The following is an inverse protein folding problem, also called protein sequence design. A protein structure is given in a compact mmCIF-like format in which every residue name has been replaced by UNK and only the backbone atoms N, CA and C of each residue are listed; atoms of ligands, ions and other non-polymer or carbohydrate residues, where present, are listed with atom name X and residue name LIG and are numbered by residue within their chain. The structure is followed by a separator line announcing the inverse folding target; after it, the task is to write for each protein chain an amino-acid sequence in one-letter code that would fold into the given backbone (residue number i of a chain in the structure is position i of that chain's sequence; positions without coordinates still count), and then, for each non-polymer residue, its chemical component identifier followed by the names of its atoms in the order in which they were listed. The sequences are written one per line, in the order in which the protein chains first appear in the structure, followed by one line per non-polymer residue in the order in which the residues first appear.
data_IF_752938218124
#
_entry.id   IF_752938218124
#
_cell.length_a   1.000
_cell.length_b   1.000
_cell.length_c   1.000
_cell.angle_alpha   90.00
_cell.angle_beta   90.00
_cell.angle_gamma   90.00
#
_symmetry.space_group_name_H-M   'P 1'
#
loop_
_entity.id
_entity.type
_entity.pdbx_description
1 polymer ?
#
# COMPACT_ATOMS: atom_id res chain seq x y z
N UNK A 1 -28.23 -48.63 -17.75
CA UNK A 1 -28.74 -47.32 -17.86
C UNK A 1 -27.45 -46.91 -17.47
N UNK A 2 -26.81 -45.88 -18.86
CA UNK A 2 -25.53 -45.28 -18.61
C UNK A 2 -25.60 -44.08 -17.95
N UNK A 3 -24.95 -43.83 -16.83
CA UNK A 3 -25.23 -41.81 -17.00
C UNK A 3 -24.47 -41.27 -17.65
N UNK A 4 -25.47 -40.15 -17.93
CA UNK A 4 -24.57 -39.16 -19.04
C UNK A 4 -23.00 -39.03 -18.30
N UNK A 5 -22.75 -38.88 -17.20
CA UNK A 5 -21.43 -38.73 -16.65
C UNK A 5 -20.52 -39.86 -17.40
N UNK A 6 -21.15 -41.04 -17.56
CA UNK A 6 -19.76 -41.99 -18.14
C UNK A 6 -19.78 -42.14 -19.54
N UNK A 7 -20.97 -41.38 -20.28
CA UNK A 7 -20.43 -40.91 -21.52
C UNK A 7 -19.76 -39.63 -22.05
N UNK A 8 -19.58 -39.25 -20.90
CA UNK A 8 -18.48 -37.63 -21.29
C UNK A 8 -16.97 -38.39 -19.86
N UNK A 9 -16.96 -39.26 -19.88
CA UNK A 9 -15.53 -39.55 -19.07
C UNK A 9 -14.94 -40.67 -20.04
N UNK A 10 -13.43 -39.93 -20.18
CA UNK A 10 -12.23 -41.04 -20.89
C UNK A 10 -12.85 -42.32 -21.23
N UNK A 11 -12.69 -42.37 -22.69
CA UNK A 11 -13.04 -43.27 -23.13
C UNK A 11 -11.73 -44.66 -23.69
N UNK A 12 -10.21 -44.07 -23.58
CA UNK A 12 -9.46 -44.88 -23.96
C UNK A 12 -8.66 -45.95 -22.99
N UNK A 13 -7.77 -45.93 -23.76
CA UNK A 13 -7.21 -47.51 -22.93
C UNK A 13 -6.21 -46.75 -22.33
N UNK A 14 -5.38 -47.80 -20.89
CA UNK A 14 -4.75 -47.31 -20.07
C UNK A 14 -3.18 -46.45 -20.59
N UNK A 15 -3.01 -47.01 -21.84
CA UNK A 15 -1.49 -46.28 -22.60
C UNK A 15 -2.51 -45.14 -22.73
N UNK A 16 -3.14 -44.73 -23.54
CA UNK A 16 -3.67 -43.20 -23.57
C UNK A 16 -4.15 -42.33 -22.53
N UNK A 17 -4.88 -43.02 -21.45
CA UNK A 17 -4.44 -42.49 -20.50
C UNK A 17 -3.64 -41.90 -19.79
N UNK A 18 -2.33 -42.99 -19.35
CA UNK A 18 -1.08 -42.84 -19.34
C UNK A 18 -0.69 -41.11 -20.78
N UNK A 19 -0.10 -41.03 -21.81
CA UNK A 19 -0.07 -40.62 -22.42
C UNK A 19 -0.85 -39.13 -21.54
N UNK A 20 -1.77 -38.84 -22.24
CA UNK A 20 -2.91 -37.56 -21.83
C UNK A 20 -2.12 -37.07 -20.16
N UNK A 21 -2.18 -38.12 -19.06
CA UNK A 21 -1.84 -37.64 -17.94
C UNK A 21 -0.15 -36.91 -18.30
N UNK A 22 1.05 -37.70 -18.54
CA UNK A 22 2.32 -37.26 -18.88
C UNK A 22 2.31 -36.02 -19.55
N UNK A 23 1.73 -35.96 -20.88
CA UNK A 23 0.94 -34.40 -21.50
C UNK A 23 1.10 -33.48 -20.55
N UNK A 24 -0.13 -33.59 -19.83
CA UNK A 24 -0.88 -32.60 -18.87
C UNK A 24 0.65 -32.09 -17.73
N UNK A 25 0.84 -32.84 -17.40
CA UNK A 25 1.95 -33.05 -16.24
C UNK A 25 3.38 -32.04 -16.78
N UNK A 26 3.78 -32.73 -18.00
CA UNK A 26 4.72 -32.02 -18.54
C UNK A 26 4.77 -30.91 -18.99
N UNK A 27 3.40 -30.48 -19.64
CA UNK A 27 2.84 -29.38 -20.10
C UNK A 27 3.03 -28.02 -18.82
N UNK A 28 2.56 -28.48 -16.89
CA UNK A 28 1.92 -27.68 -16.38
C UNK A 28 3.61 -26.93 -15.92
N UNK A 29 4.05 -28.20 -16.35
CA UNK A 29 5.75 -27.83 -15.00
C UNK A 29 6.51 -26.88 -15.66
N UNK A 30 6.43 -26.90 -17.11
CA UNK A 30 6.90 -26.34 -18.42
C UNK A 30 6.41 -24.58 -17.77
N UNK A 31 4.54 -24.65 -18.39
CA UNK A 31 3.96 -23.64 -18.06
C UNK A 31 4.40 -22.54 -16.79
N UNK A 32 4.31 -23.19 -15.81
CA UNK A 32 5.21 -22.94 -14.48
C UNK A 32 5.79 -22.13 -14.37
N UNK A 33 7.09 -22.83 -14.73
CA UNK A 33 8.13 -22.18 -15.64
C UNK A 33 8.56 -20.75 -16.52
N UNK A 34 7.61 -20.85 -17.14
CA UNK A 34 7.15 -19.59 -18.08
C UNK A 34 7.34 -18.46 -17.38
N UNK A 35 5.38 -18.63 -16.60
CA UNK A 35 4.89 -17.99 -15.84
C UNK A 35 6.20 -17.66 -14.72
N UNK A 36 6.47 -17.72 -13.99
CA UNK A 36 7.73 -17.82 -12.90
C UNK A 36 8.86 -16.73 -13.50
N UNK A 37 9.09 -17.14 -14.87
CA UNK A 37 10.29 -16.15 -15.25
C UNK A 37 9.58 -14.76 -15.87
N UNK A 38 8.29 -15.31 -16.61
CA UNK A 38 8.02 -13.83 -16.94
C UNK A 38 7.33 -12.74 -15.73
N UNK A 39 6.83 -13.11 -14.67
CA UNK A 39 6.73 -13.04 -13.33
C UNK A 39 7.84 -11.97 -13.17
N UNK A 40 9.27 -12.77 -13.28
CA UNK A 40 10.69 -12.05 -12.43
C UNK A 40 10.99 -11.16 -13.80
N UNK A 41 10.76 -11.08 -14.62
CA UNK A 41 11.47 -9.96 -15.48
C UNK A 41 10.11 -8.81 -15.66
N UNK A 42 8.74 -9.29 -15.09
CA UNK A 42 8.25 -7.80 -15.27
C UNK A 42 8.57 -6.94 -13.87
N UNK A 43 8.48 -8.08 -12.63
CA UNK A 43 9.61 -7.61 -11.53
C UNK A 43 10.53 -6.66 -11.60
N UNK A 44 11.86 -6.95 -13.05
CA UNK A 44 12.87 -6.97 -13.03
C UNK A 44 12.72 -5.18 -13.90
N UNK A 45 11.94 -5.13 -14.57
CA UNK A 45 11.25 -4.20 -15.80
C UNK A 45 10.39 -3.11 -14.68
N UNK A 46 9.43 -3.68 -13.50
CA UNK A 46 9.38 -3.05 -12.83
C UNK A 46 10.04 -2.18 -11.71
N UNK A 47 10.91 -2.86 -11.42
CA UNK A 47 12.56 -2.44 -11.01
C UNK A 47 13.02 -1.42 -11.42
N UNK A 48 13.78 -1.68 -12.71
CA UNK A 48 14.38 -0.97 -13.82
C UNK A 48 13.32 0.61 -14.18
N UNK A 49 11.66 0.46 -14.04
CA UNK A 49 11.23 1.94 -14.71
C UNK A 49 9.98 2.14 -13.14
N UNK A 50 10.26 1.98 -12.00
CA UNK A 50 9.38 2.35 -10.94
C UNK A 50 10.53 2.56 -9.79
N UNK A 51 9.84 2.48 -8.46
CA UNK A 51 10.77 3.40 -7.35
C UNK A 51 10.33 2.04 -6.87
N UNK A 52 11.66 1.69 -6.42
CA UNK A 52 12.04 -0.09 -5.61
C UNK A 52 10.73 0.10 -4.46
N UNK A 53 10.08 1.17 -3.71
CA UNK A 53 9.23 1.33 -3.16
C UNK A 53 7.86 0.55 -3.64
N UNK A 54 7.94 0.53 -5.12
CA UNK A 54 6.35 0.31 -5.57
C UNK A 54 6.31 -1.31 -5.62
N UNK A 55 7.44 -1.90 -5.71
CA UNK A 55 7.76 -3.15 -5.69
C UNK A 55 7.34 -4.42 -5.34
N UNK A 56 6.77 -3.76 -3.87
CA UNK A 56 6.07 -4.56 -2.71
C UNK A 56 4.88 -4.97 -3.35
N UNK A 57 3.95 -3.84 -4.09
CA UNK A 57 2.46 -4.07 -4.46
C UNK A 57 2.64 -5.51 -5.78
N UNK A 58 3.59 -5.40 -6.30
CA UNK A 58 3.85 -6.27 -7.57
C UNK A 58 3.68 -7.98 -6.87
N UNK A 59 4.34 -7.93 -5.53
CA UNK A 59 4.83 -9.23 -4.63
C UNK A 59 3.56 -9.51 -3.83
N UNK A 60 2.46 -8.67 -3.74
CA UNK A 60 1.01 -9.28 -3.37
C UNK A 60 0.20 -9.08 -3.80
N UNK A 61 0.56 -9.53 -5.51
CA UNK A 61 -0.63 -9.66 -6.51
C UNK A 61 -1.05 -11.13 -6.40
N UNK A 62 -2.18 -11.13 -5.80
CA UNK A 62 -3.27 -12.36 -5.53
C UNK A 62 -3.52 -12.99 -6.74
N UNK A 63 -3.62 -12.33 -7.75
CA UNK A 63 -4.60 -12.88 -9.22
C UNK A 63 -2.87 -13.83 -9.82
N UNK A 64 -1.50 -13.09 -9.49
CA UNK A 64 -0.70 -13.97 -10.00
C UNK A 64 -0.25 -15.42 -8.89
N UNK A 65 -0.66 -15.15 -7.85
CA UNK A 65 -0.50 -16.71 -7.08
C UNK A 65 -1.52 -17.47 -7.51
N UNK A 66 -2.48 -17.09 -7.72
CA UNK A 66 -3.83 -17.52 -8.17
C UNK A 66 -3.47 -18.44 -9.22
N UNK A 67 -3.08 -17.88 -9.98
CA UNK A 67 -2.19 -18.52 -11.87
C UNK A 67 -1.44 -19.87 -11.36
N UNK A 68 -0.62 -19.39 -10.42
CA UNK A 68 0.55 -19.84 -10.32
C UNK A 68 0.10 -21.49 -9.42
N UNK A 69 -0.93 -21.09 -8.48
CA UNK A 69 -1.55 -22.64 -7.55
C UNK A 69 -2.23 -23.21 -8.45
N UNK A 70 -2.91 -22.84 -9.42
CA UNK A 70 -3.94 -23.35 -10.13
C UNK A 70 -2.73 -24.58 -11.51
N UNK A 71 -1.77 -23.71 -12.16
CA UNK A 71 -1.09 -24.90 -12.45
C UNK A 71 -0.07 -26.09 -12.06
N UNK A 72 0.15 -25.70 -10.46
CA UNK A 72 1.19 -26.32 -9.60
C UNK A 72 -0.10 -27.53 -9.39
N UNK A 73 -1.39 -27.23 -8.96
CA UNK A 73 -2.59 -28.00 -8.67
C UNK A 73 -2.83 -28.99 -9.92
N UNK A 74 -2.59 -28.52 -10.81
CA UNK A 74 -3.02 -29.44 -12.31
C UNK A 74 -1.67 -29.88 -13.06
N UNK A 75 -0.52 -30.09 -12.11
CA UNK A 75 0.26 -30.93 -12.66
C UNK A 75 0.65 -31.89 -11.38
N UNK A 76 -0.20 -31.36 -9.90
CA UNK A 76 -0.01 -32.46 -9.21
C UNK A 76 -0.81 -33.63 -8.76
N UNK A 77 -2.19 -33.17 -9.50
CA UNK A 77 -3.48 -34.19 -9.86
C UNK A 77 -2.87 -35.16 -11.00
N UNK A 78 -2.76 -34.44 -11.93
CA UNK A 78 -2.31 -35.25 -13.32
C UNK A 78 -1.35 -36.30 -12.78
N UNK A 79 -0.03 -35.95 -11.89
CA UNK A 79 1.35 -36.66 -11.64
C UNK A 79 0.48 -37.33 -10.80
N UNK A 80 -0.15 -37.53 -9.43
CA UNK A 80 -0.89 -38.09 -8.71
C UNK A 80 -1.45 -39.38 -9.52
N UNK A 81 -2.35 -38.69 -10.60
CA UNK A 81 -3.55 -39.74 -11.89
C UNK A 81 -2.33 -40.37 -12.16
N UNK A 82 -1.18 -39.82 -12.55
CA UNK A 82 -0.51 -41.52 -13.30
C UNK A 82 0.69 -42.12 -12.11
N UNK A 83 0.46 -42.19 -11.05
CA UNK A 83 0.84 -42.84 -10.45
C UNK A 83 0.09 -44.02 -9.91
N UNK A 84 -1.49 -43.95 -10.22
CA UNK A 84 -2.63 -44.56 -10.01
C UNK A 84 -2.57 -45.27 -11.21
N UNK A 85 -2.30 -45.58 -12.20
CA UNK A 85 -2.24 -46.11 -13.85
C UNK A 85 -1.16 -47.37 -13.82
N UNK A 86 -1.43 -48.35 -13.81
CA UNK A 86 -0.86 -49.72 -13.44
C UNK A 86 -1.51 -50.83 -13.55
N UNK A 87 -0.96 -51.82 -13.66
CA UNK A 87 -1.60 -52.97 -13.44
C UNK A 87 -1.97 -53.39 -11.95
N UNK A 88 -2.96 -53.66 -11.21
CA UNK A 88 -3.17 -54.26 -10.09
C UNK A 88 -3.09 -55.20 -9.91
N UNK A 89 -2.68 -55.74 -8.89
CA UNK A 89 -1.86 -57.20 -8.74
C UNK A 89 -2.98 -58.51 -8.64
N UNK A 90 -4.22 -58.35 -9.63
CA UNK A 90 -4.84 -59.38 -10.01
C UNK A 90 -5.42 -59.14 -11.59
N UNK A 91 -3.98 -59.00 -12.16
CA UNK A 91 -3.96 -58.93 -13.53
C UNK A 91 -4.49 -58.20 -14.87
N UNK A 92 -5.44 -56.80 -14.36
CA UNK A 92 -6.49 -56.11 -14.86
C UNK A 92 -6.04 -54.71 -14.92
N UNK A 93 -5.73 -54.28 -15.93
CA UNK A 93 -5.19 -52.80 -16.87
C UNK A 93 -6.19 -51.90 -16.14
N UNK A 94 -5.95 -51.24 -15.31
CA UNK A 94 -6.62 -50.01 -14.23
C UNK A 94 -6.50 -48.71 -14.93
N UNK A 95 -7.83 -48.13 -15.51
CA UNK A 95 -7.79 -46.75 -15.87
C UNK A 95 -8.62 -45.89 -15.34
N UNK A 96 -8.25 -45.15 -14.65
CA UNK A 96 -8.15 -44.03 -13.51
C UNK A 96 -9.29 -42.83 -14.20
N UNK A 97 -10.44 -43.28 -15.22
CA UNK A 97 -11.63 -42.84 -15.71
C UNK A 97 -11.16 -40.98 -14.88
N UNK A 98 -11.65 -41.23 -13.90
CA UNK A 98 -12.12 -39.64 -13.16
C UNK A 98 -10.53 -38.82 -12.99
N UNK A 99 -9.47 -39.36 -13.26
CA UNK A 99 -8.24 -38.42 -12.86
C UNK A 99 -7.90 -38.14 -14.39
N UNK A 100 -8.47 -38.57 -15.48
CA UNK A 100 -7.78 -38.48 -16.82
C UNK A 100 -8.91 -37.53 -16.77
N UNK A 101 -9.90 -37.47 -16.78
CA UNK A 101 -10.95 -36.34 -16.81
C UNK A 101 -10.85 -35.40 -16.08
N UNK A 102 -10.97 -35.40 -14.93
CA UNK A 102 -10.32 -34.31 -13.97
C UNK A 102 -9.10 -33.79 -14.38
N UNK A 103 -7.86 -34.47 -14.93
CA UNK A 103 -6.80 -33.77 -15.38
C UNK A 103 -6.76 -32.29 -17.20
N UNK A 104 -7.60 -33.04 -17.42
CA UNK A 104 -8.85 -32.83 -19.05
C UNK A 104 -8.92 -31.72 -19.12
N UNK A 105 -10.28 -31.51 -17.70
CA UNK A 105 -10.73 -30.16 -16.97
C UNK A 105 -9.76 -28.93 -16.87
N UNK A 106 -9.10 -29.44 -15.89
CA UNK A 106 -8.14 -28.77 -15.31
C UNK A 106 -6.91 -28.18 -16.11
N UNK A 107 -6.83 -28.83 -17.02
CA UNK A 107 -5.64 -28.59 -18.42
C UNK A 107 -6.63 -26.95 -19.00
N UNK A 108 -7.96 -27.24 -19.40
CA UNK A 108 -8.75 -26.63 -19.88
C UNK A 108 -8.88 -24.66 -19.20
N UNK A 109 -8.90 -24.99 -17.84
CA UNK A 109 -8.83 -23.74 -16.84
C UNK A 109 -7.42 -23.42 -16.72
N UNK A 110 -6.37 -24.29 -16.83
CA UNK A 110 -4.92 -23.84 -16.87
C UNK A 110 -4.51 -22.67 -17.96
N UNK A 111 -5.58 -22.94 -19.21
CA UNK A 111 -5.40 -22.82 -20.60
C UNK A 111 -6.20 -21.21 -20.49
N UNK A 112 -7.18 -21.18 -19.62
CA UNK A 112 -7.85 -20.00 -19.30
C UNK A 112 -7.20 -18.86 -18.45
N UNK A 113 -6.35 -19.34 -17.32
CA UNK A 113 -5.91 -19.10 -16.46
C UNK A 113 -4.30 -18.23 -16.92
N UNK A 114 -3.60 -18.73 -17.89
CA UNK A 114 -2.67 -18.36 -18.70
C UNK A 114 -3.11 -16.97 -19.16
N UNK A 115 -4.05 -17.32 -20.25
CA UNK A 115 -4.53 -16.23 -20.88
C UNK A 115 -4.69 -15.16 -20.08
N UNK A 116 -5.55 -15.54 -19.27
CA UNK A 116 -6.02 -14.25 -17.62
C UNK A 116 -4.47 -13.92 -17.46
N UNK A 117 -3.56 -14.61 -16.99
CA UNK A 117 -2.19 -14.31 -16.55
C UNK A 117 -1.40 -13.25 -17.51
N UNK A 118 -1.48 -13.49 -18.78
CA UNK A 118 -0.70 -12.86 -20.07
C UNK A 118 -1.66 -11.50 -20.16
N UNK A 119 -2.87 -11.42 -20.34
CA UNK A 119 -3.56 -10.12 -20.07
C UNK A 119 -3.21 -9.39 -18.90
N UNK A 120 -3.24 -9.52 -17.79
CA UNK A 120 -3.34 -9.18 -15.94
C UNK A 120 -1.78 -8.45 -16.57
N UNK A 121 -1.19 -9.37 -16.11
CA UNK A 121 0.95 -8.77 -16.86
C UNK A 121 0.95 -7.51 -17.34
N UNK A 122 -0.03 -7.59 -19.19
CA UNK A 122 0.32 -6.59 -19.68
C UNK A 122 -0.49 -5.27 -18.96
N UNK A 123 -1.58 -5.49 -18.81
CA UNK A 123 -2.19 -4.07 -17.99
C UNK A 123 -1.74 -3.84 -16.49
N UNK A 124 -1.06 -4.34 -15.97
CA UNK A 124 -0.61 -3.90 -14.33
C UNK A 124 0.59 -3.61 -14.56
N UNK A 125 1.50 -3.24 -15.75
CA UNK A 125 2.92 -2.63 -15.95
C UNK A 125 2.40 -1.22 -17.07
N UNK A 126 1.07 -1.43 -17.06
CA UNK A 126 0.65 0.24 -16.93
C UNK A 126 0.84 1.17 -15.66
N UNK A 127 1.63 2.16 -16.16
CA UNK A 127 2.12 3.40 -15.29
C UNK A 127 0.87 3.89 -14.79
N UNK A 128 -0.39 3.61 -15.42
CA UNK A 128 -1.46 4.70 -15.18
C UNK A 128 -2.23 3.65 -14.33
N UNK A 129 -2.32 2.54 -14.52
CA UNK A 129 -2.84 1.25 -13.38
C UNK A 129 -2.11 1.15 -11.97
N UNK A 130 -0.97 1.32 -11.98
CA UNK A 130 -0.28 1.51 -10.87
C UNK A 130 -0.38 3.04 -9.88
N UNK A 131 -0.83 4.44 -10.66
CA UNK A 131 -0.73 5.06 -10.21
C UNK A 131 -2.14 5.75 -9.62
N UNK A 132 -3.16 4.76 -10.39
CA UNK A 132 -4.52 4.75 -9.88
C UNK A 132 -4.73 3.82 -8.64
N UNK A 133 -3.92 2.71 -8.48
CA UNK A 133 -4.05 1.94 -7.48
C UNK A 133 -3.61 2.74 -6.43
N UNK A 134 -1.87 3.78 -5.89
CA UNK A 134 -1.75 4.28 -5.50
C UNK A 134 -2.86 5.33 -5.02
N UNK A 135 -3.06 6.30 -5.91
CA UNK A 135 -4.29 7.31 -5.53
C UNK A 135 -5.31 6.76 -5.08
N UNK A 136 -5.93 5.49 -5.36
CA UNK A 136 -6.97 4.80 -4.66
C UNK A 136 -6.80 4.43 -3.13
N UNK A 137 -5.84 3.74 -2.24
CA UNK A 137 -5.41 3.49 -1.35
C UNK A 137 -4.86 4.81 -0.62
N UNK A 138 -4.73 5.26 -1.23
CA UNK A 138 -4.06 7.02 -0.72
C UNK A 138 -5.14 7.82 -0.25
N UNK A 139 -6.13 7.55 -1.03
CA UNK A 139 -7.90 8.06 -0.69
C UNK A 139 -8.53 7.23 0.28
N UNK A 140 -8.51 6.66 0.01
CA UNK A 140 -9.20 5.45 0.90
C UNK A 140 -8.29 5.25 2.65
N UNK A 141 -6.93 5.55 2.73
CA UNK A 141 -6.67 6.06 4.32
C UNK A 141 -7.04 7.40 4.61
N UNK A 142 -7.08 8.12 3.21
CA UNK A 142 -7.67 9.74 3.97
C UNK A 142 -9.08 9.57 4.22
N UNK A 143 -9.76 8.56 3.96
CA UNK A 143 -11.02 8.46 4.36
C UNK A 143 -11.55 7.84 5.42
N UNK A 144 -10.65 6.89 5.76
CA UNK A 144 -10.42 6.48 7.21
C UNK A 144 -9.76 7.10 8.19
N UNK A 145 -8.65 7.64 7.66
CA UNK A 145 -8.29 9.12 9.08
C UNK A 145 -9.19 10.30 9.34
N UNK A 146 -9.99 11.10 8.33
CA UNK A 146 -10.40 12.11 8.60
C UNK A 146 -11.18 11.92 7.84
N UNK A 147 -12.83 11.20 8.44
CA UNK A 147 -13.86 11.31 7.25
C UNK A 147 -14.66 12.12 7.50
N UNK A 148 -14.39 13.31 8.45
CA UNK A 148 -15.27 14.22 8.62
C UNK A 148 -14.88 15.46 7.39
N UNK A 149 -15.67 15.97 6.72
CA UNK A 149 -15.83 17.31 6.14
C UNK A 149 -15.05 18.33 7.06
N UNK A 150 -14.41 19.45 6.99
CA UNK A 150 -13.95 20.82 7.82
C UNK A 150 -15.27 21.65 7.95
N UNK A 151 -15.76 21.46 8.98
CA UNK A 151 -16.97 22.74 9.35
C UNK A 151 -16.05 24.18 9.38
N UNK A 152 -16.61 25.03 9.34
CA UNK A 152 -15.99 26.09 9.30
C UNK A 152 -15.83 27.00 10.83
N UNK A 153 -16.40 26.15 11.47
CA UNK A 153 -16.46 26.41 12.97
C UNK A 153 -15.80 25.23 13.89
N UNK A 154 -15.11 24.60 13.44
CA UNK A 154 -14.05 23.47 14.37
C UNK A 154 -13.54 24.35 15.35
N UNK A 155 -13.63 24.43 16.84
CA UNK A 155 -12.74 24.34 17.60
C UNK A 155 -11.35 23.92 17.38
N UNK A 156 -10.15 24.77 17.30
CA UNK A 156 -8.98 24.28 17.51
C UNK A 156 -8.92 23.02 18.20
N UNK A 157 -8.26 21.96 18.43
CA UNK A 157 -7.70 21.15 19.69
C UNK A 157 -6.86 21.60 20.14
N UNK A 158 -6.50 22.04 21.54
CA UNK A 158 -5.55 22.36 22.30
C UNK A 158 -4.56 20.86 22.79
N UNK A 159 -3.80 20.80 21.95
CA UNK A 159 -2.50 20.18 22.24
C UNK A 159 -2.29 20.20 23.92
N UNK A 160 -2.29 19.33 25.07
CA UNK A 160 -1.87 19.94 26.48
C UNK A 160 -0.53 19.42 26.42
N UNK A 161 -0.01 20.81 27.20
CA UNK A 161 1.56 20.50 27.72
C UNK A 161 1.95 19.32 28.71
N UNK A 162 2.65 18.55 28.24
CA UNK A 162 3.39 17.58 29.23
C UNK A 162 3.47 17.83 30.74
N UNK A 163 2.97 17.71 31.88
CA UNK A 163 3.37 18.40 33.30
C UNK A 163 4.93 17.99 33.85
N UNK A 164 5.15 18.69 35.08
CA UNK A 164 6.18 18.57 35.33
C UNK A 164 6.14 16.84 36.25
N UNK A 165 6.82 15.80 35.91
CA UNK A 165 6.60 15.00 36.32
C UNK A 165 6.34 13.70 35.02
N UNK A 166 5.96 14.10 33.88
CA UNK A 166 5.87 13.22 32.62
C UNK A 166 7.64 12.52 32.15
N UNK A 167 7.07 11.21 32.08
CA UNK A 167 8.03 10.27 31.62
C UNK A 167 8.35 10.07 29.98
N UNK A 168 9.22 10.20 29.53
CA UNK A 168 9.41 9.92 28.44
C UNK A 168 8.96 8.66 27.74
N UNK A 169 8.09 8.57 26.60
CA UNK A 169 8.04 7.09 26.00
C UNK A 169 9.48 7.05 25.00
N UNK A 170 10.01 6.14 25.06
CA UNK A 170 11.34 6.76 24.11
C UNK A 170 11.22 5.32 23.27
N UNK A 171 11.69 4.97 21.73
CA UNK A 171 11.66 3.75 20.85
C UNK A 171 12.48 2.92 21.10
N UNK A 172 12.08 1.51 21.36
CA UNK A 172 12.55 -0.05 22.24
C UNK A 172 13.81 -0.11 21.00
N UNK A 173 13.75 0.22 19.30
CA UNK A 173 14.23 0.25 18.40
C UNK A 173 14.50 1.09 17.45
N UNK A 174 15.42 1.21 16.61
CA UNK A 174 15.82 2.27 15.11
C UNK A 174 14.09 1.31 14.41
N UNK A 175 14.06 2.32 13.48
CA UNK A 175 12.84 1.93 12.09
C UNK A 175 11.72 2.72 11.86
N UNK A 176 11.06 2.61 11.06
CA UNK A 176 9.96 3.87 11.16
C UNK A 176 8.73 3.68 11.94
N UNK A 177 8.26 4.65 12.74
CA UNK A 177 6.99 4.11 12.74
C UNK A 177 5.92 4.01 11.93
N UNK A 178 5.54 2.73 12.33
CA UNK A 178 4.40 2.54 11.22
C UNK A 178 2.63 2.62 11.31
N UNK A 179 2.18 2.32 12.36
CA UNK A 179 1.23 1.98 13.32
C UNK A 179 0.92 2.40 14.57
N UNK A 180 0.23 2.61 14.81
CA UNK A 180 -0.10 2.69 16.13
C UNK A 180 -2.10 2.80 16.88
N UNK A 181 -1.59 1.66 17.70
CA UNK A 181 -3.14 1.18 18.06
C UNK A 181 -3.89 2.13 19.26
N UNK A 182 -4.48 3.06 18.93
CA UNK A 182 -4.68 4.48 19.69
C UNK A 182 -5.64 3.52 20.59
N UNK A 183 -6.75 2.78 20.13
CA UNK A 183 -7.47 2.41 20.88
C UNK A 183 -7.00 1.55 22.04
N UNK A 184 -6.55 0.72 21.74
CA UNK A 184 -5.14 -0.12 23.01
C UNK A 184 -5.01 0.79 23.80
N UNK A 185 -4.02 1.19 23.42
CA UNK A 185 -3.29 2.23 24.20
C UNK A 185 -4.17 3.39 25.36
N UNK A 186 -4.98 3.48 24.61
CA UNK A 186 -6.73 4.55 25.03
C UNK A 186 -7.29 3.58 26.09
N UNK A 187 -7.59 2.41 25.89
CA UNK A 187 -8.20 1.51 26.97
C UNK A 187 -6.91 0.91 28.23
N UNK A 188 -5.95 1.09 27.72
CA UNK A 188 -4.70 0.71 28.65
C UNK A 188 -4.47 2.12 29.94
N UNK A 189 -4.36 3.17 28.78
CA UNK A 189 -4.53 4.32 30.03
C UNK A 189 -5.15 4.87 30.74
N UNK A 190 -6.66 4.52 30.44
CA UNK A 190 -7.98 4.57 31.14
C UNK A 190 -7.77 3.71 32.12
N UNK A 191 -7.56 2.33 32.43
CA UNK A 191 -7.64 1.34 32.90
C UNK A 191 -6.33 1.58 34.27
N UNK A 192 -5.36 2.63 33.76
CA UNK A 192 -4.37 2.68 35.06
C UNK A 192 -4.16 4.33 34.98
N UNK A 193 -5.22 4.99 34.55
CA UNK A 193 -5.17 6.66 35.03
C UNK A 193 -4.59 6.84 34.38
N UNK A 194 -3.45 6.66 33.23
CA UNK A 194 -2.52 7.85 32.61
C UNK A 194 -3.07 8.09 31.35
N UNK A 195 -2.25 9.25 30.61
CA UNK A 195 -2.28 9.71 29.64
C UNK A 195 -1.46 9.69 28.84
N UNK A 196 -0.89 9.48 27.72
CA UNK A 196 -0.13 9.03 26.50
C UNK A 196 -0.42 10.08 25.68
N UNK A 197 0.88 11.12 25.37
CA UNK A 197 0.55 12.32 24.18
C UNK A 197 1.87 12.35 23.55
N UNK A 198 2.20 11.15 22.20
CA UNK A 198 2.97 11.07 20.77
C UNK A 198 3.13 12.35 20.73
N UNK A 199 4.51 12.75 19.76
CA UNK A 199 5.23 13.71 19.61
C UNK A 199 5.40 13.04 18.42
N UNK A 200 6.07 12.07 17.83
CA UNK A 200 6.59 11.54 16.22
C UNK A 200 5.47 11.49 15.72
N UNK A 201 5.81 11.82 14.10
CA UNK A 201 4.44 11.20 13.37
C UNK A 201 4.33 9.89 13.13
N UNK A 202 2.89 9.21 12.79
CA UNK A 202 3.65 7.65 11.83
C UNK A 202 4.22 8.18 10.28
N UNK A 203 4.69 7.31 9.76
CA UNK A 203 5.88 7.65 8.95
C UNK A 203 7.53 7.66 9.23
N UNK A 204 7.50 8.21 10.54
CA UNK A 204 9.03 9.22 10.72
C UNK A 204 9.39 8.02 10.92
N UNK A 205 11.35 8.14 10.80
CA UNK A 205 12.15 7.14 11.12
C UNK A 205 12.64 7.32 12.97
N UNK A 206 12.64 6.59 13.45
CA UNK A 206 13.03 6.93 15.13
C UNK A 206 13.97 6.04 15.13
N UNK A 207 15.61 6.67 15.89
CA UNK A 207 16.25 6.00 16.76
C UNK A 207 16.07 5.12 17.75
N UNK A 208 16.64 3.82 18.03
CA UNK A 208 16.73 3.28 19.73
C UNK A 208 17.12 4.17 20.39
N UNK A 209 16.25 4.64 21.50
CA UNK A 209 16.21 5.76 22.56
C UNK A 209 15.65 7.09 22.50
N UNK A 210 15.10 7.11 21.06
CA UNK A 210 15.04 8.22 19.94
C UNK A 210 13.23 8.62 21.06
N UNK A 211 13.00 9.83 21.27
CA UNK A 211 11.29 10.41 21.90
C UNK A 211 10.21 9.87 20.96
N UNK A 212 9.44 9.22 21.19
CA UNK A 212 8.75 8.72 21.26
C UNK A 212 6.96 9.54 21.22
N UNK A 213 6.55 9.91 22.71
CA UNK A 213 5.98 10.55 23.24
C UNK A 213 6.48 10.79 24.79
N UNK A 214 5.49 11.38 25.42
CA UNK A 214 5.17 11.56 27.04
C UNK A 214 4.38 10.99 27.70
N UNK A 215 4.69 10.07 28.65
CA UNK A 215 3.49 9.51 29.44
C UNK A 215 3.50 10.22 30.94
N UNK A 216 2.35 10.14 31.54
CA UNK A 216 2.18 10.63 33.33
C UNK A 216 0.85 10.48 33.48
N UNK A 217 1.03 9.76 34.88
CA UNK A 217 -0.45 9.57 35.33
C UNK A 217 -1.37 10.90 35.40
N UNK A 218 -3.14 10.69 35.79
CA UNK A 218 -3.63 11.85 35.59
C UNK A 218 -4.09 12.16 37.30
N UNK A 219 -3.18 12.22 38.40
CA UNK A 219 -3.13 12.98 39.45
C UNK A 219 -3.08 14.41 39.29
N UNK A 220 -4.14 14.76 40.64
CA UNK A 220 -3.37 16.33 41.25
C UNK A 220 -2.27 16.63 41.40
N UNK A 221 -1.17 15.57 41.31
CA UNK A 221 0.36 15.55 41.56
C UNK A 221 0.84 14.62 40.41
N UNK A 222 0.84 14.78 39.51
CA UNK A 222 0.95 13.82 38.18
C UNK A 222 2.60 13.28 37.95
N UNK A 223 2.55 11.93 39.12
CA UNK A 223 3.42 11.39 39.23
C UNK A 223 4.37 10.27 38.19
N UNK A 224 5.13 9.92 37.87
CA UNK A 224 6.11 9.26 37.39
C UNK A 224 5.54 8.00 36.80
N UNK A 225 5.12 7.51 35.25
CA UNK A 225 4.77 6.71 35.28
C UNK A 225 5.16 5.14 35.33
N UNK A 226 4.62 4.00 35.09
CA UNK A 226 5.30 2.72 36.31
C UNK A 226 5.90 2.36 34.77
N UNK A 227 6.91 1.61 34.78
CA UNK A 227 7.53 1.12 33.95
C UNK A 227 7.08 0.08 33.53
N UNK A 228 5.95 -0.77 33.91
CA UNK A 228 4.75 -1.90 33.52
C UNK A 228 3.91 -0.79 32.08
N UNK A 229 3.44 0.00 33.09
CA UNK A 229 2.91 0.71 31.98
C UNK A 229 3.30 1.29 30.27
N UNK A 230 4.27 1.52 30.70
CA UNK A 230 5.32 2.02 29.45
C UNK A 230 5.11 1.18 28.24
N UNK A 231 5.79 -0.09 29.15
CA UNK A 231 6.10 -1.86 28.50
C UNK A 231 4.75 -1.69 27.57
N UNK A 232 3.79 -1.80 28.20
CA UNK A 232 2.35 -2.06 27.55
C UNK A 232 1.52 -1.46 26.68
N UNK A 233 2.13 0.05 26.95
CA UNK A 233 1.78 1.20 25.48
C UNK A 233 2.35 0.65 24.19
N UNK A 234 3.60 -0.06 24.42
CA UNK A 234 4.91 0.07 23.43
C UNK A 234 4.69 -1.58 22.80
N UNK A 235 4.20 -2.06 23.42
CA UNK A 235 3.44 -3.23 22.40
C UNK A 235 2.56 -3.07 21.34
N UNK A 236 1.68 -1.60 21.38
CA UNK A 236 0.90 -1.18 20.64
C UNK A 236 1.43 -0.20 19.97
N UNK A 237 2.53 -0.22 19.69
CA UNK A 237 3.72 1.01 18.78
C UNK A 237 4.38 0.13 18.05
N UNK A 238 3.99 -0.01 16.79
CA UNK A 238 4.62 -0.60 15.57
C UNK A 238 5.94 0.15 14.76
N UNK A 239 7.00 -0.42 15.12
CA UNK A 239 8.09 -0.05 14.36
C UNK A 239 9.12 -1.01 14.28
N UNK A 240 8.76 -0.74 12.29
CA UNK A 240 9.27 -1.76 11.24
C UNK A 240 10.47 -0.97 10.65
N UNK A 241 11.24 -2.10 9.80
CA UNK A 241 12.40 -1.90 9.10
C UNK A 241 12.56 -0.62 8.02
N UNK A 242 10.80 -0.72 7.64
CA UNK A 242 10.39 -0.06 6.31
C UNK A 242 9.38 0.91 6.59
N UNK A 243 9.11 1.62 5.65
CA UNK A 243 7.82 2.80 5.61
C UNK A 243 7.04 1.69 5.08
N UNK A 244 5.52 2.23 5.45
CA UNK A 244 4.01 1.39 5.09
C UNK A 244 3.11 2.64 5.12
N UNK A 245 1.97 1.93 4.33
CA UNK A 245 1.08 3.14 3.63
C UNK A 245 -0.33 2.77 4.99
N UNK A 246 0.27 1.97 6.06
CA UNK A 246 -1.08 1.56 6.46
C UNK A 246 -1.82 2.96 7.53
N UNK A 247 -1.14 3.75 7.87
CA UNK A 247 -1.42 5.01 8.88
C UNK A 247 -0.57 6.54 8.57
N UNK A 248 -0.11 6.05 6.72
CA UNK A 248 0.98 7.39 6.72
C UNK A 248 0.55 7.70 5.16
N UNK A 249 -0.55 8.59 5.55
CA UNK A 249 -0.91 8.98 3.62
C UNK A 249 0.35 10.06 2.63
N UNK A 250 1.41 10.57 3.75
CA UNK A 250 2.08 11.06 3.02
C UNK A 250 3.18 10.12 2.14
N UNK A 251 3.27 8.74 2.29
CA UNK A 251 3.74 7.78 1.80
C UNK A 251 3.24 7.70 0.72
N UNK A 252 2.08 7.63 0.51
CA UNK A 252 1.16 7.50 -0.57
C UNK A 252 1.54 8.72 -1.91
N UNK A 253 1.34 10.06 -1.50
CA UNK A 253 1.90 10.99 -2.10
C UNK A 253 3.63 10.83 -2.42
N UNK A 254 4.25 10.55 -1.58
CA UNK A 254 5.55 10.12 -1.56
C UNK A 254 6.00 8.84 -2.81
N UNK A 255 5.21 7.84 -3.11
CA UNK A 255 5.13 6.96 -3.96
C UNK A 255 4.87 7.69 -5.22
N UNK A 256 3.84 8.37 -5.63
CA UNK A 256 3.17 9.12 -6.42
C UNK A 256 4.65 9.86 -6.74
N UNK A 257 5.10 10.69 -6.21
CA UNK A 257 6.02 11.73 -6.46
C UNK A 257 7.67 11.31 -6.78
N UNK A 258 7.53 9.78 -6.58
CA UNK A 258 8.73 9.28 -6.77
C UNK A 258 8.72 8.47 -8.48
N UNK A 259 7.30 8.05 -8.75
CA UNK A 259 7.35 8.49 -10.24
C UNK A 259 7.14 9.37 -10.80
N UNK A 260 7.05 10.72 -10.41
CA UNK A 260 7.24 11.77 -11.15
C UNK A 260 8.46 12.26 -11.46
N UNK A 261 10.11 11.84 -10.17
CA UNK A 261 11.13 11.96 -10.33
C UNK A 261 11.89 11.06 -11.24
N UNK A 262 11.31 9.85 -11.05
CA UNK A 262 12.14 8.84 -12.06
C UNK A 262 11.36 9.28 -13.50
N UNK A 263 10.27 9.57 -14.28
CA UNK A 263 9.76 9.89 -15.23
C UNK A 263 10.85 11.31 -15.76
N UNK A 264 11.12 12.20 -14.78
CA UNK A 264 11.84 13.77 -14.90
C UNK A 264 13.14 13.65 -15.03
N UNK A 265 13.51 12.10 -14.89
CA UNK A 265 14.88 12.35 -14.65
C UNK A 265 15.51 12.16 -15.85
N UNK A 266 17.31 12.84 -16.31
CA UNK A 266 17.59 12.89 -17.49
C UNK A 266 17.74 11.75 -18.15
N UNK A 267 17.58 10.71 -17.51
CA UNK A 267 18.13 9.37 -18.12
C UNK A 267 16.16 8.73 -18.89
N UNK A 268 15.31 9.37 -18.17
CA UNK A 268 14.05 8.88 -18.55
C UNK A 268 13.61 10.11 -19.65
N UNK A 269 13.33 11.43 -19.10
CA UNK A 269 12.91 12.85 -19.63
C UNK A 269 11.73 12.48 -20.50
N UNK A 270 10.85 12.08 -20.13
CA UNK A 270 9.48 11.89 -20.19
C UNK A 270 8.45 12.88 -19.13
N UNK A 271 8.15 14.23 -19.72
CA UNK A 271 7.05 14.85 -19.26
C UNK A 271 5.97 14.62 -19.13
N UNK A 272 5.31 14.02 -19.84
CA UNK A 272 4.20 13.76 -19.93
C UNK A 272 3.58 12.63 -18.51
N UNK A 273 4.62 11.57 -18.47
CA UNK A 273 4.51 10.86 -16.78
C UNK A 273 4.46 11.72 -15.78
N UNK A 274 5.38 12.87 -16.02
CA UNK A 274 5.30 13.17 -14.67
C UNK A 274 3.84 14.50 -14.55
N UNK A 275 3.37 14.97 -15.60
CA UNK A 275 2.18 15.80 -15.81
C UNK A 275 0.98 14.69 -15.19
N UNK A 276 0.68 13.78 -15.60
CA UNK A 276 -0.24 12.57 -15.03
C UNK A 276 -0.29 12.29 -13.67
N UNK A 277 1.13 12.59 -13.24
CA UNK A 277 1.32 12.18 -11.46
C UNK A 277 0.73 13.22 -11.19
N UNK A 278 1.54 14.78 -11.80
CA UNK A 278 0.60 15.83 -10.86
C UNK A 278 -1.08 15.66 -10.54
N UNK A 279 -1.91 14.99 -12.22
CA UNK A 279 -3.05 15.32 -11.95
C UNK A 279 -3.70 14.22 -10.40
N UNK A 280 -3.31 12.88 -10.55
CA UNK A 280 -3.33 12.25 -9.34
C UNK A 280 -2.59 13.02 -8.33
N UNK A 281 -1.39 13.54 -8.15
CA UNK A 281 -1.60 14.29 -6.98
C UNK A 281 -2.71 15.43 -6.60
N UNK A 282 -3.05 15.75 -7.77
CA UNK A 282 -4.04 17.12 -7.43
C UNK A 282 -5.53 16.74 -6.85
N UNK A 283 -6.03 15.28 -7.35
CA UNK A 283 -7.38 14.47 -6.77
C UNK A 283 -6.86 14.27 -5.37
N UNK A 284 -5.70 14.24 -4.88
CA UNK A 284 -5.43 13.81 -3.30
C UNK A 284 -5.45 15.13 -2.32
N UNK A 285 -4.87 15.99 -3.29
CA UNK A 285 -4.39 16.90 -1.93
C UNK A 285 -5.85 18.01 -2.41
N UNK A 286 -6.69 17.73 -3.03
CA UNK A 286 -8.53 18.39 -3.29
C UNK A 286 -9.32 17.68 -2.49
N UNK A 287 -8.67 16.06 -1.84
CA UNK A 287 -9.76 15.49 -0.88
C UNK A 287 -9.22 16.47 0.55
N UNK A 288 -7.83 16.34 0.62
CA UNK A 288 -6.96 16.43 1.28
C UNK A 288 -7.45 17.86 2.30
N UNK A 289 -7.65 19.41 1.14
CA UNK A 289 -8.08 20.16 1.25
C UNK A 289 -9.10 20.61 1.65
N UNK A 290 -10.06 19.82 1.75
CA UNK A 290 -11.92 20.01 2.19
C UNK A 290 -11.83 19.12 3.33
N UNK A 291 -11.02 18.14 3.80
CA UNK A 291 -10.69 17.24 4.94
C UNK A 291 -10.61 17.79 6.34
N UNK A 292 -11.08 18.02 7.07
CA UNK A 292 -10.80 18.72 9.05
C UNK A 292 -9.36 17.69 9.25
N UNK A 293 -8.44 17.48 9.05
CA UNK A 293 -7.31 17.02 9.79
C UNK A 293 -6.79 17.43 10.60
N UNK A 294 -7.72 16.86 11.80
CA UNK A 294 -6.96 16.51 13.19
C UNK A 294 -6.34 15.54 13.74
N UNK A 295 -5.24 15.91 15.06
CA UNK A 295 -4.64 15.21 15.49
C UNK A 295 -5.81 14.10 15.83
N UNK A 296 -5.52 12.47 16.20
CA UNK A 296 -5.96 11.91 16.74
C UNK A 296 -5.97 11.63 18.52
N UNK A 297 -7.27 11.98 19.41
CA UNK A 297 -7.31 12.01 20.31
C UNK A 297 -8.60 10.94 21.18
N UNK A 298 -8.33 10.09 22.05
CA UNK A 298 -9.18 9.13 22.97
C UNK A 298 -8.94 10.54 23.99
N UNK A 299 -10.32 10.62 24.56
CA UNK A 299 -10.45 10.80 25.86
C UNK A 299 -11.59 9.96 26.85
N UNK A 300 -11.51 10.01 28.31
CA UNK A 300 -12.05 9.62 28.89
C UNK A 300 -13.93 9.69 28.63
N UNK A 301 -14.51 9.14 29.90
CA UNK A 301 -15.82 9.99 30.17
C UNK A 301 -15.82 10.62 31.09
N UNK A 302 -15.21 11.51 31.32
CA UNK A 302 -14.82 13.12 31.94
C UNK A 302 -14.20 14.06 31.07
N UNK A 303 -13.78 13.68 29.84
CA UNK A 303 -13.37 14.33 28.71
C UNK A 303 -11.66 14.70 28.67
N UNK A 304 -10.91 14.24 29.67
CA UNK A 304 -9.94 14.24 30.13
C UNK A 304 -8.92 13.40 28.72
N UNK A 305 -7.98 13.81 28.39
CA UNK A 305 -6.74 12.84 27.18
C UNK A 305 -6.33 11.73 27.91
N UNK A 306 -7.06 10.60 27.12
CA UNK A 306 -5.88 8.96 27.39
C UNK A 306 -5.03 8.89 26.17
N UNK A 307 -5.03 9.73 25.19
CA UNK A 307 -3.89 9.33 23.94
C UNK A 307 -4.41 10.53 23.00
N UNK A 308 -2.87 11.11 23.11
CA UNK A 308 -2.70 12.24 22.15
C UNK A 308 -1.86 12.30 20.75
N UNK A 309 -2.33 11.15 19.46
CA UNK A 309 -1.49 10.93 18.23
C UNK A 309 -1.58 12.30 17.15
N UNK A 310 -0.56 12.52 17.12
CA UNK A 310 -0.43 13.88 16.02
C UNK A 310 -0.53 13.60 14.34
N UNK A 311 -1.05 14.30 13.76
CA UNK A 311 -0.83 14.18 12.14
C UNK A 311 -0.33 15.31 11.70
N UNK A 312 -0.03 15.35 10.49
CA UNK A 312 1.05 16.66 9.65
C UNK A 312 -0.06 17.02 9.29
N UNK A 313 0.24 18.75 9.19
CA UNK A 313 -1.08 19.70 8.62
C UNK A 313 -1.02 19.18 7.01
N UNK A 314 -1.92 20.57 7.04
CA UNK A 314 -1.98 20.38 5.44
C UNK A 314 -1.18 20.52 4.49
N UNK A 315 -0.41 21.82 5.04
CA UNK A 315 1.11 22.26 4.71
C UNK A 315 1.99 21.48 4.14
N UNK A 316 1.99 20.16 5.50
CA UNK A 316 3.40 19.15 5.33
C UNK A 316 2.91 18.29 4.01
N UNK A 317 1.27 17.74 3.73
CA UNK A 317 0.69 17.15 2.47
C UNK A 317 1.45 17.87 0.92
N UNK A 318 0.89 19.20 0.79
CA UNK A 318 0.61 20.00 0.01
C UNK A 318 2.86 19.96 -0.45
N UNK A 319 3.25 20.19 0.86
CA UNK A 319 5.10 20.21 0.45
C UNK A 319 5.32 18.94 -0.17
N UNK A 320 5.02 17.89 0.44
CA UNK A 320 5.08 16.49 -0.03
C UNK A 320 4.94 16.31 -1.26
N UNK A 321 3.86 16.80 -1.94
CA UNK A 321 3.34 16.59 -3.13
C UNK A 321 4.31 17.64 -4.02
N UNK A 322 4.69 19.08 -3.38
CA UNK A 322 4.63 19.98 -5.02
C UNK A 322 6.41 19.92 -5.06
N UNK A 323 6.87 19.85 -3.74
CA UNK A 323 8.43 20.14 -3.44
C UNK A 323 9.32 19.83 -4.64
N UNK A 324 9.50 18.26 -4.90
CA UNK A 324 10.73 17.59 -5.54
C UNK A 324 10.05 17.43 -7.04
N UNK A 325 8.59 17.42 -7.21
CA UNK A 325 8.58 17.51 -8.98
C UNK A 325 8.71 18.86 -9.06
N UNK A 326 8.35 20.05 -8.79
CA UNK A 326 8.63 21.22 -9.07
C UNK A 326 10.31 21.33 -9.04
N UNK A 327 11.07 20.81 -8.32
CA UNK A 327 12.63 20.97 -8.65
C UNK A 327 12.72 20.40 -9.68
N UNK A 328 12.48 19.08 -9.83
CA UNK A 328 12.96 18.22 -10.58
C UNK A 328 12.41 18.44 -12.41
N UNK A 329 10.75 18.80 -12.20
CA UNK A 329 10.63 19.64 -13.05
C UNK A 329 10.65 20.77 -14.07
N UNK A 330 11.69 21.51 -13.13
CA UNK A 330 11.87 23.24 -12.79
C UNK A 330 12.05 23.90 -14.96
N UNK A 331 12.30 22.67 -15.30
CA UNK A 331 13.10 23.42 -16.81
C UNK A 331 11.87 22.82 -17.91
N UNK A 332 10.77 22.45 -17.32
CA UNK A 332 10.07 21.86 -18.42
C UNK A 332 8.49 22.43 -18.03
N UNK A 333 7.93 23.27 -19.07
CA UNK A 333 7.06 24.12 -19.15
C UNK A 333 5.79 23.89 -18.80
N UNK A 334 5.35 22.01 -19.33
CA UNK A 334 4.22 21.52 -19.27
C UNK A 334 4.00 21.19 -17.93
N UNK A 335 4.82 21.06 -17.00
CA UNK A 335 5.15 20.44 -15.89
C UNK A 335 4.48 21.21 -14.71
N UNK A 336 5.36 22.38 -14.81
CA UNK A 336 5.09 23.58 -14.42
C UNK A 336 3.80 24.09 -14.24
N UNK A 337 3.23 24.27 -15.41
CA UNK A 337 1.98 24.46 -15.94
C UNK A 337 0.77 23.32 -15.13
N UNK A 338 1.07 22.25 -15.03
CA UNK A 338 0.50 21.09 -14.65
C UNK A 338 0.68 21.57 -12.74
N UNK A 339 1.39 21.56 -11.98
CA UNK A 339 1.54 22.23 -10.70
C UNK A 339 0.47 23.18 -10.98
N UNK A 340 0.81 24.28 -11.25
CA UNK A 340 -0.13 25.78 -11.35
C UNK A 340 -1.55 25.12 -11.11
N UNK A 341 -2.28 24.72 -11.73
CA UNK A 341 -3.14 23.73 -12.67
C UNK A 341 -3.79 22.73 -11.37
N UNK A 342 -2.97 21.95 -10.47
CA UNK A 342 -3.27 21.20 -9.74
C UNK A 342 -3.52 22.13 -8.18
N UNK A 343 -2.68 23.52 -8.26
CA UNK A 343 -2.39 23.94 -7.03
C UNK A 343 -4.23 24.87 -7.38
N UNK A 344 -4.29 25.18 -8.32
CA UNK A 344 -5.51 26.01 -8.67
C UNK A 344 -6.57 25.07 -7.98
N UNK A 345 -6.81 23.85 -8.38
CA UNK A 345 -7.92 22.94 -8.07
C UNK A 345 -7.66 22.84 -6.65
N UNK A 346 -6.77 22.68 -6.29
CA UNK A 346 -6.71 22.66 -4.49
C UNK A 346 -6.96 23.59 -3.77
N UNK A 347 -6.59 24.94 -4.18
CA UNK A 347 -7.16 26.04 -3.60
C UNK A 347 -8.86 26.32 -3.54
N UNK A 348 -9.42 25.53 -4.73
CA UNK A 348 -10.69 25.72 -5.03
C UNK A 348 -11.80 24.96 -4.10
N UNK A 349 -10.69 23.88 -3.16
CA UNK A 349 -11.56 23.39 -2.20
C UNK A 349 -10.73 22.99 -1.15
N UNK A 350 -10.35 24.39 -0.25
CA UNK A 350 -9.32 24.55 0.71
C UNK A 350 -10.67 25.32 1.49
N UNK A 351 -10.95 24.45 2.69
CA UNK A 351 -11.65 25.20 4.00
C UNK A 351 -11.45 26.01 4.93
N UNK A 352 -10.17 26.87 4.52
CA UNK A 352 -9.56 27.96 5.51
C UNK A 352 -8.99 28.67 4.83
N UNK A 353 -8.27 29.98 4.86
CA UNK A 353 -7.50 31.31 4.59
C UNK A 353 -6.02 30.69 5.13
N UNK A 354 -5.75 29.74 6.18
CA UNK A 354 -4.65 29.24 6.14
C UNK A 354 -4.08 28.18 5.24
N UNK A 355 -5.28 27.52 4.50
CA UNK A 355 -5.08 26.43 3.43
C UNK A 355 -4.83 27.15 2.28
N UNK A 356 -5.44 27.81 2.25
CA UNK A 356 -5.28 29.10 0.91
C UNK A 356 -4.03 29.77 1.23
N UNK A 357 -3.35 30.49 2.19
CA UNK A 357 -2.41 30.67 2.27
C UNK A 357 -1.07 30.00 2.07
N UNK A 358 -1.17 28.17 2.80
CA UNK A 358 0.14 27.56 1.90
C UNK A 358 -0.14 26.87 0.40
N UNK A 359 -1.15 27.24 -0.09
CA UNK A 359 -1.31 27.16 -1.52
C UNK A 359 -0.68 28.35 -2.42
N UNK A 360 -0.95 29.42 -1.65
CA UNK A 360 -0.29 30.56 -2.53
C UNK A 360 1.29 30.30 -2.16
N UNK A 361 1.53 29.97 -1.29
CA UNK A 361 3.15 29.83 -1.16
C UNK A 361 3.71 28.89 -2.02
N UNK A 362 3.19 27.40 -2.32
CA UNK A 362 3.67 26.91 -3.31
C UNK A 362 3.45 27.19 -4.71
N UNK A 363 2.64 28.36 -4.93
CA UNK A 363 2.32 29.00 -6.23
C UNK A 363 3.60 29.80 -6.06
N UNK A 364 3.61 30.56 -5.63
CA UNK A 364 4.87 31.58 -5.56
C UNK A 364 6.26 30.92 -5.62
N UNK A 365 6.44 29.61 -4.66
CA UNK A 365 7.70 28.96 -5.14
C UNK A 365 7.09 28.15 -6.55
N UNK A 366 6.61 28.04 -7.53
CA UNK A 366 6.47 28.05 -8.76
C UNK A 366 6.70 28.73 -9.85
N UNK A 367 6.21 30.11 -10.03
CA UNK A 367 6.53 30.80 -10.06
C UNK A 367 8.17 31.10 -9.76
N UNK A 368 8.86 31.13 -8.98
CA UNK A 368 10.28 31.59 -8.33
C UNK A 368 11.17 30.19 -9.12
N UNK A 369 10.64 29.36 -9.44
CA UNK A 369 11.22 28.21 -10.20
C UNK A 369 11.35 28.60 -11.60
N UNK A 370 10.47 28.89 -12.03
CA UNK A 370 10.07 29.37 -13.62
C UNK A 370 10.72 30.31 -14.23
N UNK A 371 10.51 31.08 -13.36
CA UNK A 371 12.01 32.67 -14.07
C UNK A 371 12.84 32.49 -13.70
N UNK A 372 13.63 31.58 -12.68
CA UNK A 372 15.08 31.33 -13.21
C UNK A 372 15.46 30.07 -14.01
N UNK A 373 14.62 29.40 -14.03
CA UNK A 373 15.00 27.91 -15.33
C UNK A 373 14.18 27.84 -16.48
N UNK A 374 13.79 28.64 -17.19
CA UNK A 374 13.31 29.13 -18.11
C UNK A 374 14.18 29.90 -18.66
N UNK A 375 14.02 30.01 -20.32
CA UNK A 375 14.20 30.58 -21.10
C UNK A 375 13.16 31.85 -21.52
N UNK A 376 13.70 33.01 -21.75
CA UNK A 376 12.83 33.82 -22.41
C UNK A 376 12.20 33.92 -23.42
#
# INVERSE_FOLDING_TARGET
SGSLIGKMMFQGTAGDARGVLIVVSATMITTTGIVFSLTVLSLQIASSQFSVRLLRTFLRDVPNQVVLAIFVCTFAYSTGGLLTVGEHAGGGEFVPKVAVTGSLVLAFISIGALIYFLHHLVHSIQIDTIMEGVQKRTLDLVDELFPIACAHDAVPMVRPQPPPGAVPLLAPKSGYLQTVDVEEVAEIAAATEHSVQLVTFIGDYVTAGGLLGWCWRREERPEAADPDFLHRCLAHVHIGFERTLQQDIRFGLRQMVDIALRALSPAINDPYTGVQVVHHVSAIESVLASRALTDDVRRDSSGEVLVWLPYPGFETYLHVGCAQIRRYGSREPLVLAAILQMLSAVAQNCVSESRRAAVRAQIDLVVRAAERDLPE
#
